data_IF_464773389328
#
_entry.id   IF_464773389328
#
_cell.length_a   1.000
_cell.length_b   1.000
_cell.length_c   1.000
_cell.angle_alpha   90.00
_cell.angle_beta   90.00
_cell.angle_gamma   90.00
#
_symmetry.space_group_name_H-M   'P 1'
#
loop_
_entity.id
_entity.type
_entity.pdbx_description
1 polymer ?
#
# COMPACT_ATOMS: atom_id res chain seq x y z
N UNK A 1 -16.66 -8.86 -4.10
CA UNK A 1 -16.14 -7.35 -3.69
C UNK A 1 -14.78 -6.97 -3.87
N UNK A 2 -14.58 -5.93 -4.36
CA UNK A 2 -13.42 -5.58 -4.94
C UNK A 2 -11.84 -5.95 -3.73
N UNK A 3 -10.94 -6.10 -3.83
CA UNK A 3 -10.05 -6.70 -3.38
C UNK A 3 -8.60 -5.73 -3.25
N UNK A 4 -8.32 -5.02 -2.17
CA UNK A 4 -7.14 -4.25 -1.70
C UNK A 4 -5.79 -4.77 -0.94
N UNK A 5 -4.38 -4.62 -1.91
CA UNK A 5 -3.36 -5.16 -1.32
C UNK A 5 -2.68 -3.70 -0.81
N UNK A 6 -2.39 -3.76 0.42
CA UNK A 6 -1.27 -2.68 0.59
C UNK A 6 -0.02 -2.98 0.88
N UNK A 7 1.09 -2.07 0.22
CA UNK A 7 2.38 -2.26 1.04
C UNK A 7 3.28 -0.68 1.93
N UNK A 8 3.54 -1.06 2.66
CA UNK A 8 3.87 0.38 3.64
C UNK A 8 5.67 0.31 3.62
N UNK A 9 6.32 1.39 3.46
CA UNK A 9 7.50 1.59 3.81
C UNK A 9 7.55 3.17 4.24
N UNK A 10 8.51 2.98 5.26
CA UNK A 10 9.07 4.43 6.06
C UNK A 10 8.60 3.91 7.39
N UNK A 11 7.92 4.57 8.25
CA UNK A 11 7.78 4.41 10.02
C UNK A 11 7.12 4.21 10.60
N UNK A 12 6.30 4.07 11.83
CA UNK A 12 5.18 3.72 12.33
C UNK A 12 4.06 4.62 11.71
N UNK A 13 4.27 5.95 11.82
CA UNK A 13 3.09 6.77 10.96
C UNK A 13 2.49 6.24 9.85
N UNK A 14 3.51 6.06 9.30
CA UNK A 14 3.04 5.13 7.97
C UNK A 14 1.89 4.17 8.09
N UNK A 15 2.50 2.87 8.96
CA UNK A 15 1.78 1.80 9.78
C UNK A 15 0.84 2.33 10.16
N UNK A 16 0.36 3.35 11.02
CA UNK A 16 -0.86 3.73 11.50
C UNK A 16 -1.86 4.54 10.37
N UNK A 17 -0.93 5.29 9.42
CA UNK A 17 -1.70 5.67 8.29
C UNK A 17 -2.44 4.54 7.31
N UNK A 18 -1.76 3.22 7.36
CA UNK A 18 -2.18 2.17 6.85
C UNK A 18 -3.65 1.35 7.02
N UNK A 19 -3.35 1.41 8.11
CA UNK A 19 -4.70 0.77 9.34
C UNK A 19 -5.86 2.18 9.45
N UNK A 20 -5.24 3.59 8.97
CA UNK A 20 -6.50 4.38 8.91
C UNK A 20 -7.14 3.98 7.32
N UNK A 21 -6.43 4.36 6.19
CA UNK A 21 -6.91 3.93 5.42
C UNK A 21 -7.75 2.52 4.91
N UNK A 22 -7.22 1.10 5.33
CA UNK A 22 -7.63 0.26 5.76
C UNK A 22 -9.01 0.07 6.29
N UNK A 23 -9.39 0.38 7.14
CA UNK A 23 -10.55 1.10 7.84
C UNK A 23 -11.35 2.06 6.77
N UNK A 24 -11.39 2.94 6.40
CA UNK A 24 -11.80 3.81 5.52
C UNK A 24 -12.41 3.05 4.44
N UNK A 25 -11.48 2.48 3.88
CA UNK A 25 -11.67 1.81 2.50
C UNK A 25 -12.46 0.19 2.88
N UNK A 26 -12.19 -0.37 4.09
CA UNK A 26 -13.35 -1.09 4.28
C UNK A 26 -14.88 -0.71 4.70
N UNK A 27 -15.17 0.47 4.94
CA UNK A 27 -16.67 1.14 5.06
C UNK A 27 -17.13 0.97 3.53
N UNK A 28 -16.55 1.16 3.02
CA UNK A 28 -16.94 1.14 1.23
C UNK A 28 -16.79 0.11 0.04
N UNK A 29 -16.25 -1.10 1.05
CA UNK A 29 -16.43 -2.44 0.81
C UNK A 29 -15.51 -2.70 0.45
N UNK A 30 -14.54 -2.47 0.22
CA UNK A 30 -12.99 -3.41 -0.33
C UNK A 30 -12.80 -4.22 1.11
N UNK A 31 -11.53 -5.67 0.79
CA UNK A 31 -11.68 -6.43 0.88
C UNK A 31 -10.24 -6.76 1.42
N UNK A 32 -9.22 -6.60 2.18
CA UNK A 32 -7.68 -6.67 2.39
C UNK A 32 -7.72 -8.12 1.52
N UNK A 33 -6.59 -7.90 0.67
CA UNK A 33 -5.84 -9.20 0.28
C UNK A 33 -4.91 -9.48 0.51
N UNK A 34 -4.69 -10.26 0.94
CA UNK A 34 -2.97 -11.48 1.22
C UNK A 34 -1.79 -11.07 0.02
N UNK A 35 -1.85 -10.96 -0.88
CA UNK A 35 -1.33 -11.54 -2.03
C UNK A 35 -1.58 -10.23 -3.32
N UNK A 36 -0.44 -9.65 -3.46
CA UNK A 36 -0.83 -8.71 -4.57
C UNK A 36 -1.30 -9.11 -6.04
N UNK A 37 -1.52 -10.61 -6.32
CA UNK A 37 -1.70 -10.74 -7.53
C UNK A 37 -3.40 -11.21 -7.07
N UNK A 38 -4.00 -10.87 -6.22
CA UNK A 38 -5.04 -11.34 -6.29
C UNK A 38 -6.05 -9.94 -6.33
N UNK A 39 -5.02 -8.80 -6.05
CA UNK A 39 -6.26 -7.33 -5.81
C UNK A 39 -6.41 -6.79 -7.20
N UNK A 40 -7.35 -6.69 -7.05
CA UNK A 40 -7.63 -5.34 -7.62
C UNK A 40 -7.51 -3.74 -7.60
N UNK A 41 -6.99 -3.39 -6.28
CA UNK A 41 -6.02 -2.12 -6.57
C UNK A 41 -4.70 -2.62 -5.52
N UNK A 42 -3.99 -2.03 -5.83
CA UNK A 42 -2.53 -1.92 -5.05
C UNK A 42 -2.39 -0.53 -4.67
N UNK A 43 -2.20 -0.73 -3.05
CA UNK A 43 -1.58 0.68 -2.73
C UNK A 43 -0.70 0.76 -2.06
N UNK A 44 0.70 1.58 -2.46
CA UNK A 44 2.00 1.77 -1.80
C UNK A 44 1.75 3.02 -0.83
N UNK A 45 1.97 2.80 0.40
CA UNK A 45 1.62 4.07 1.37
C UNK A 45 3.85 3.80 1.52
N UNK A 46 4.08 5.63 1.22
CA UNK A 46 5.43 5.54 1.79
C UNK A 46 5.42 7.08 2.65
N UNK A 47 7.01 7.56 2.99
CA UNK A 47 7.05 8.87 3.14
C UNK A 47 7.67 9.38 1.97
N UNK A 48 7.07 10.95 1.85
CA UNK A 48 7.57 11.73 0.80
C UNK A 48 9.00 12.51 1.28
N UNK A 49 9.28 12.44 2.53
CA UNK A 49 10.43 13.04 3.27
C UNK A 49 11.48 12.16 3.76
N UNK A 50 11.74 11.00 3.11
CA UNK A 50 13.23 10.55 3.28
C UNK A 50 13.54 9.28 2.08
N UNK A 51 14.47 9.92 0.87
CA UNK A 51 15.18 9.69 0.38
C UNK A 51 15.09 7.97 -0.04
N UNK A 52 15.17 7.59 1.10
CA UNK A 52 15.30 6.23 0.96
C UNK A 52 14.08 5.22 0.53
N UNK A 53 13.17 5.74 1.11
CA UNK A 53 12.12 5.58 0.98
C UNK A 53 11.34 5.57 -0.39
N UNK A 54 11.42 6.32 -0.57
CA UNK A 54 10.78 7.08 -2.21
C UNK A 54 11.69 6.05 -3.23
N UNK A 55 12.69 5.70 -2.86
CA UNK A 55 13.99 5.18 -4.27
C UNK A 55 13.36 3.75 -3.70
N UNK A 56 13.47 2.91 -2.88
CA UNK A 56 12.79 1.81 -2.60
C UNK A 56 11.09 1.67 -3.38
N UNK A 57 10.60 2.23 -3.37
CA UNK A 57 8.82 2.40 -3.86
C UNK A 57 9.09 2.85 -5.00
N UNK A 58 10.01 3.22 -5.78
CA UNK A 58 10.20 3.79 -7.30
C UNK A 58 10.62 2.39 -7.71
N UNK A 59 11.96 1.72 -6.73
CA UNK A 59 12.43 0.60 -7.92
C UNK A 59 11.15 -0.59 -7.47
N UNK A 60 10.25 -0.93 -6.25
CA UNK A 60 9.35 -1.44 -6.56
C UNK A 60 8.15 -1.76 -7.50
N UNK A 61 7.57 -0.49 -7.72
CA UNK A 61 6.78 0.04 -9.01
C UNK A 61 7.58 -0.86 -10.27
N UNK A 62 8.51 -0.52 -10.38
CA UNK A 62 9.20 -1.01 -11.66
C UNK A 62 9.23 -2.60 -11.61
N UNK A 63 9.46 -2.99 -10.42
CA UNK A 63 9.24 -4.87 -10.50
C UNK A 63 7.35 -5.44 -10.56
N UNK A 64 6.40 -4.40 -10.23
CA UNK A 64 5.37 -4.68 -10.43
C UNK A 64 4.20 -4.08 -11.39
N UNK A 65 5.20 -3.55 -12.56
CA UNK A 65 4.80 -3.45 -14.11
C UNK A 65 5.13 -4.44 -14.98
N UNK A 66 6.42 -5.22 -14.56
CA UNK A 66 6.82 -6.12 -15.33
C UNK A 66 6.14 -7.56 -15.11
#
# INVERSE_FOLDING_TARGET
MKRIYIETYGCQMNVADSELLLGVLGREGYVRADDPAEADVMLVNTCAVRDNAEQRVIGRMGELQR
#
